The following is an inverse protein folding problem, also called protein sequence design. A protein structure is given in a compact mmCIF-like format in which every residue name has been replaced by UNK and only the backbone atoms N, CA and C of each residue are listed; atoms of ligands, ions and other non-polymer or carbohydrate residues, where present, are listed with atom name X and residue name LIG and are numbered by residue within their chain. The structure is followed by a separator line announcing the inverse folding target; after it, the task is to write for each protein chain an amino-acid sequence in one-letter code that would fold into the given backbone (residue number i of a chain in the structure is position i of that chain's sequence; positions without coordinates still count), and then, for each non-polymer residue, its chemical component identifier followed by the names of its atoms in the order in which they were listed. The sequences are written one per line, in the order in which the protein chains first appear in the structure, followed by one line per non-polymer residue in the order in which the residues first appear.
data_IF_963034007059
#
_entry.id   IF_963034007059
#
_cell.length_a   1.000
_cell.length_b   1.000
_cell.length_c   1.000
_cell.angle_alpha   90.00
_cell.angle_beta   90.00
_cell.angle_gamma   90.00
#
_symmetry.space_group_name_H-M   'P 1'
#
loop_
_entity.id
_entity.type
_entity.pdbx_description
1 polymer ?
#
# COMPACT_ATOMS: atom_id res chain seq x y z
N UNK A 1 -40.58 -10.59 38.58
CA UNK A 1 -39.17 -11.34 37.60
C UNK A 1 -38.47 -11.34 38.13
N UNK A 2 -37.27 -12.03 37.91
CA UNK A 2 -36.69 -12.46 38.74
C UNK A 2 -34.60 -11.66 38.33
N UNK A 3 -34.37 -10.67 38.86
CA UNK A 3 -32.84 -10.00 38.18
C UNK A 3 -32.06 -11.14 37.52
N UNK A 4 -31.77 -10.70 36.30
CA UNK A 4 -31.08 -11.71 35.05
C UNK A 4 -29.72 -11.26 35.89
N UNK A 5 -29.16 -10.79 36.49
CA UNK A 5 -27.79 -10.56 37.50
C UNK A 5 -27.76 -10.22 38.42
N UNK A 6 -27.18 -11.25 40.09
CA UNK A 6 -27.31 -10.81 41.09
C UNK A 6 -26.96 -9.66 41.55
N UNK A 7 -27.11 -9.00 42.23
CA UNK A 7 -26.73 -7.87 42.90
C UNK A 7 -25.10 -7.67 42.97
N UNK A 8 -24.58 -8.63 43.31
CA UNK A 8 -23.16 -8.74 43.39
C UNK A 8 -22.20 -8.84 42.31
N UNK A 9 -22.82 -9.96 40.95
CA UNK A 9 -21.66 -9.94 40.13
C UNK A 9 -21.68 -8.38 39.49
N UNK A 10 -23.32 -7.93 39.19
CA UNK A 10 -23.75 -6.81 38.15
C UNK A 10 -22.60 -5.36 39.02
N UNK A 11 -22.02 -5.16 40.66
CA UNK A 11 -21.43 -4.17 40.52
C UNK A 11 -20.39 -4.38 40.43
N UNK A 12 -19.45 -5.41 40.12
CA UNK A 12 -17.88 -5.62 39.67
C UNK A 12 -18.22 -5.51 38.06
N UNK A 13 -18.82 -6.20 37.47
CA UNK A 13 -19.38 -7.06 35.96
C UNK A 13 -19.07 -5.29 34.86
N UNK A 14 -19.86 -4.64 36.09
CA UNK A 14 -20.09 -2.97 35.11
C UNK A 14 -19.08 -2.17 34.61
N UNK A 15 -18.15 -1.38 36.05
CA UNK A 15 -16.84 -1.70 36.40
C UNK A 15 -15.49 -2.01 35.11
N UNK A 16 -15.50 -3.01 34.79
CA UNK A 16 -14.66 -4.43 34.14
C UNK A 16 -15.21 -4.17 32.63
N UNK A 17 -16.32 -4.21 32.50
CA UNK A 17 -16.74 -3.53 31.30
C UNK A 17 -16.38 -2.62 30.25
N UNK A 18 -16.96 -1.57 31.59
CA UNK A 18 -16.30 -0.38 31.31
C UNK A 18 -14.90 0.30 30.62
N UNK A 19 -14.21 -0.77 31.83
CA UNK A 19 -12.52 0.06 31.68
C UNK A 19 -12.03 -1.04 30.02
N UNK A 20 -12.63 -2.16 29.95
CA UNK A 20 -12.61 -2.87 28.99
C UNK A 20 -12.48 -2.14 27.51
N UNK A 21 -13.58 -1.55 27.30
CA UNK A 21 -14.31 -0.67 26.12
C UNK A 21 -13.22 0.40 26.35
N UNK A 22 -12.94 1.40 27.30
CA UNK A 22 -12.19 2.22 27.26
C UNK A 22 -11.10 1.84 26.42
N UNK A 23 -10.03 0.95 27.18
CA UNK A 23 -9.08 0.09 26.72
C UNK A 23 -8.88 -0.21 25.05
N UNK A 24 -9.82 -0.74 24.29
CA UNK A 24 -10.41 -1.21 23.16
C UNK A 24 -10.32 -0.33 22.18
N UNK A 25 -10.91 1.52 22.67
CA UNK A 25 -10.85 2.31 22.20
C UNK A 25 -9.07 3.62 22.34
N UNK A 26 -8.73 3.28 23.53
CA UNK A 26 -7.65 3.92 23.54
C UNK A 26 -6.64 3.14 22.76
N UNK A 27 -6.57 1.66 22.57
CA UNK A 27 -5.86 0.77 21.73
C UNK A 27 -6.07 0.73 20.01
N UNK A 28 -7.19 1.90 19.66
CA UNK A 28 -7.65 1.37 18.28
C UNK A 28 -6.76 2.15 17.61
N UNK A 29 -6.64 3.14 17.75
CA UNK A 29 -5.45 4.18 16.91
C UNK A 29 -3.96 3.77 16.97
N UNK A 30 -3.40 3.07 18.25
CA UNK A 30 -2.47 2.59 18.37
C UNK A 30 -2.13 0.82 17.40
N UNK A 31 -3.01 0.40 17.44
CA UNK A 31 -3.33 -0.67 16.53
C UNK A 31 -3.37 -0.04 14.72
N UNK A 32 -4.12 1.31 14.78
CA UNK A 32 -4.19 1.42 13.51
C UNK A 32 -2.61 2.18 13.09
N UNK A 33 -1.73 2.97 13.56
CA UNK A 33 -0.52 3.11 13.49
C UNK A 33 0.81 2.15 13.39
N UNK A 34 0.94 0.82 14.27
CA UNK A 34 1.36 -0.07 14.35
C UNK A 34 1.01 -0.91 13.08
N UNK A 35 -0.13 -0.64 12.40
CA UNK A 35 0.00 -1.60 11.45
C UNK A 35 0.39 -0.65 10.45
N UNK A 36 0.07 0.49 9.96
CA UNK A 36 0.53 1.99 8.81
C UNK A 36 2.15 1.94 9.39
N UNK A 37 2.64 2.18 10.77
CA UNK A 37 4.14 2.73 11.43
C UNK A 37 5.48 1.67 10.87
N UNK A 38 5.14 0.38 10.16
CA UNK A 38 6.13 -0.60 10.03
C UNK A 38 6.54 -0.49 8.73
N UNK A 39 6.31 0.58 7.94
CA UNK A 39 6.42 0.90 6.20
C UNK A 39 8.23 1.58 6.46
N UNK A 40 8.67 1.59 7.01
CA UNK A 40 9.92 2.53 6.78
C UNK A 40 11.48 1.56 6.06
N UNK A 41 11.45 0.25 6.42
CA UNK A 41 12.37 -0.65 6.03
C UNK A 41 11.84 -1.80 4.86
N UNK A 42 10.84 -1.51 4.19
CA UNK A 42 10.17 -2.84 3.88
C UNK A 42 9.62 -2.59 1.75
N UNK A 43 9.72 -3.40 1.60
CA UNK A 43 8.69 -3.06 0.24
C UNK A 43 7.49 -2.51 0.25
N UNK A 44 7.08 -1.51 -0.81
CA UNK A 44 5.86 -0.93 -0.76
C UNK A 44 4.95 -1.56 -1.39
N UNK A 45 5.25 -2.74 -1.93
CA UNK A 45 4.15 -4.20 -2.46
C UNK A 45 4.82 -4.94 -2.43
N UNK A 46 3.80 -6.12 -2.11
CA UNK A 46 4.50 -7.44 -2.47
C UNK A 46 3.37 -8.30 -3.48
N UNK A 47 3.80 -8.81 -4.24
CA UNK A 47 3.16 -9.63 -5.29
C UNK A 47 3.23 -10.80 -5.03
N UNK A 48 2.72 -11.85 -4.53
CA UNK A 48 3.03 -13.53 -4.10
C UNK A 48 2.58 -14.32 -5.39
N UNK A 49 3.41 -15.42 -5.49
CA UNK A 49 3.10 -16.00 -6.70
C UNK A 49 2.76 -17.46 -5.59
N UNK A 50 1.59 -17.92 -6.02
CA UNK A 50 1.33 -19.57 -5.90
C UNK A 50 0.90 -20.59 -6.83
N UNK A 51 0.98 -21.93 -6.24
CA UNK A 51 0.33 -22.79 -8.02
C UNK A 51 -0.95 -21.57 -8.42
N UNK A 52 -0.80 -21.56 -9.59
CA UNK A 52 -1.68 -20.87 -10.86
C UNK A 52 -2.05 -19.87 -9.97
N UNK A 53 -1.61 -19.10 -9.29
CA UNK A 53 -2.67 -17.76 -8.57
C UNK A 53 -1.49 -16.72 -8.21
N UNK A 54 -1.30 -15.19 -8.88
CA UNK A 54 -0.59 -14.39 -8.66
C UNK A 54 -1.25 -13.12 -8.04
N UNK A 55 -0.90 -12.96 -6.26
CA UNK A 55 -1.99 -11.78 -5.87
C UNK A 55 -0.86 -10.84 -4.61
N UNK A 56 -1.96 -9.67 -4.86
CA UNK A 56 -0.80 -8.45 -4.06
C UNK A 56 -1.32 -8.41 -2.69
N UNK A 57 -0.54 -8.39 -2.04
CA UNK A 57 -0.85 -8.56 -0.46
C UNK A 57 -1.79 -7.13 0.01
N UNK A 58 -1.95 -6.20 -0.64
CA UNK A 58 -2.62 -4.80 -0.43
C UNK A 58 -3.45 -4.41 -1.66
N UNK A 59 -4.62 -3.59 -1.20
CA UNK A 59 -5.32 -3.17 -2.61
C UNK A 59 -5.14 -1.30 -2.37
N UNK A 60 -3.96 -1.24 -1.78
CA UNK A 60 -3.81 0.72 -1.76
C UNK A 60 -3.15 0.35 -2.87
N UNK A 61 -3.13 1.46 -3.71
CA UNK A 61 -1.83 1.51 -5.22
C UNK A 61 -1.87 0.74 -5.85
N UNK A 62 -3.04 -0.43 -6.08
CA UNK A 62 -3.47 -1.56 -6.75
C UNK A 62 -4.68 -1.15 -7.49
N UNK A 63 -4.52 -1.17 -8.86
CA UNK A 63 -5.56 -0.81 -10.05
C UNK A 63 -6.14 -1.79 -10.27
N UNK A 64 -7.68 -2.31 -10.74
CA UNK A 64 -8.41 -3.14 -10.97
C UNK A 64 -7.71 -3.95 -11.99
N UNK A 65 -6.65 -3.90 -12.82
CA UNK A 65 -5.90 -4.59 -13.91
C UNK A 65 -4.45 -5.74 -13.07
N UNK A 66 -4.48 -4.89 -11.59
CA UNK A 66 -3.48 -5.71 -10.71
C UNK A 66 -2.21 -5.00 -11.25
N UNK A 67 -2.16 -3.69 -11.68
CA UNK A 67 -0.82 -2.91 -11.87
C UNK A 67 -0.72 -2.16 -10.25
N UNK A 68 0.41 -2.57 -10.24
CA UNK A 68 0.66 -1.13 -9.22
C UNK A 68 1.27 -0.09 -9.61
N UNK A 69 0.45 0.72 -8.77
CA UNK A 69 0.15 2.45 -9.43
C UNK A 69 0.77 3.33 -8.39
N UNK A 70 2.05 3.83 -8.64
CA UNK A 70 2.66 4.38 -7.80
C UNK A 70 3.24 6.03 -8.41
N UNK A 71 2.94 6.74 -7.33
CA UNK A 71 3.50 8.30 -7.50
C UNK A 71 4.22 8.32 -6.75
N UNK A 72 5.40 8.66 -8.00
CA UNK A 72 6.66 8.66 -7.42
C UNK A 72 7.07 9.99 -5.94
N UNK A 73 6.48 10.93 -6.21
CA UNK A 73 6.92 12.43 -5.10
C UNK A 73 6.50 11.53 -4.26
N UNK A 74 5.73 10.70 -3.73
CA UNK A 74 5.53 10.06 -2.28
C UNK A 74 6.29 9.53 -1.65
N UNK A 75 7.62 8.87 -2.60
CA UNK A 75 8.46 7.97 -2.32
C UNK A 75 9.84 9.09 -2.65
N UNK A 76 9.89 10.07 -2.01
CA UNK A 76 11.19 10.92 -1.60
C UNK A 76 11.81 10.45 -0.33
N UNK A 77 13.17 10.24 -0.98
CA UNK A 77 14.06 10.07 0.30
C UNK A 77 13.57 10.75 1.87
N UNK A 78 13.82 10.10 3.19
CA UNK A 78 13.58 11.21 4.24
C UNK A 78 14.35 11.98 4.50
N UNK A 79 15.74 12.49 3.80
CA UNK A 79 16.38 13.27 4.06
C UNK A 79 16.20 14.43 3.16
N UNK A 80 15.10 14.53 2.29
CA UNK A 80 14.81 15.54 0.97
C UNK A 80 13.40 16.41 2.07
N UNK A 81 13.54 17.41 3.06
CA UNK A 81 12.70 18.08 4.09
C UNK A 81 12.95 19.37 4.17
N UNK A 82 12.02 20.40 3.91
CA UNK A 82 12.58 21.96 4.34
C UNK A 82 12.39 22.19 5.87
N UNK A 83 12.73 23.29 6.02
CA UNK A 83 12.96 23.88 7.64
C UNK A 83 11.81 23.37 8.76
N UNK A 84 10.47 22.88 7.88
CA UNK A 84 9.51 22.51 8.99
C UNK A 84 9.12 21.26 8.93
N UNK A 85 10.26 20.18 8.44
CA UNK A 85 10.15 19.01 8.09
C UNK A 85 9.35 18.23 7.17
N UNK A 86 8.91 19.14 6.37
CA UNK A 86 7.61 18.73 4.62
C UNK A 86 8.83 18.42 3.89
N UNK A 87 8.43 17.04 3.41
CA UNK A 87 9.25 16.90 2.14
C UNK A 87 8.59 17.49 0.97
N UNK A 88 9.86 17.73 0.41
CA UNK A 88 9.89 18.44 -0.83
C UNK A 88 10.45 18.13 -1.74
N UNK A 89 9.53 18.18 -3.11
CA UNK A 89 9.76 17.85 -4.70
C UNK A 89 10.05 19.19 -5.26
N UNK A 90 11.61 19.26 -5.95
CA UNK A 90 12.18 20.04 -6.46
C UNK A 90 13.27 19.96 -7.56
N UNK A 91 14.11 20.54 -8.07
CA UNK A 91 15.25 20.00 -9.19
C UNK A 91 16.21 19.73 -7.87
N UNK A 92 16.93 18.52 -8.29
CA UNK A 92 17.93 18.46 -7.36
C UNK A 92 16.86 16.72 -6.49
N UNK A 93 15.62 16.97 -6.45
CA UNK A 93 14.98 15.69 -5.38
C UNK A 93 15.50 14.43 -5.95
N UNK A 94 15.31 12.96 -5.61
CA UNK A 94 15.21 11.38 -5.99
C UNK A 94 14.45 11.16 -4.83
N UNK A 95 14.07 9.84 -5.13
CA UNK A 95 13.06 8.87 -4.43
C UNK A 95 13.29 7.40 -5.00
N UNK A 96 12.54 6.59 -4.52
CA UNK A 96 12.70 5.35 -4.96
C UNK A 96 11.59 4.46 -4.11
N UNK A 97 11.16 3.55 -4.90
CA UNK A 97 9.93 2.73 -4.69
C UNK A 97 10.47 1.08 -4.79
N UNK A 98 10.01 0.08 -3.73
CA UNK A 98 10.21 -1.39 -4.17
C UNK A 98 9.05 -2.23 -4.02
N UNK A 99 8.80 -3.14 -5.18
CA UNK A 99 7.78 -3.62 -5.49
C UNK A 99 8.50 -5.11 -5.53
N UNK A 100 8.10 -6.13 -4.46
CA UNK A 100 8.76 -7.40 -4.38
C UNK A 100 7.78 -8.54 -5.34
N UNK A 101 8.38 -9.30 -5.80
CA UNK A 101 7.71 -10.56 -6.81
C UNK A 101 8.03 -11.91 -5.70
N UNK A 102 7.02 -12.14 -5.02
CA UNK A 102 7.84 -13.67 -4.08
C UNK A 102 7.06 -14.76 -4.88
N UNK A 103 7.97 -15.39 -4.74
CA UNK A 103 7.61 -17.15 -5.53
C UNK A 103 7.51 -18.12 -3.94
N UNK A 104 6.26 -18.45 -4.13
CA UNK A 104 6.39 -19.54 -2.99
C UNK A 104 5.28 -20.93 -3.30
N UNK A 105 6.19 -21.26 -4.68
CA UNK A 105 5.83 -22.28 -5.25
C UNK A 105 7.35 -23.02 -4.77
N UNK A 106 7.12 -24.64 -5.68
CA UNK A 106 8.07 -25.32 -5.18
C UNK A 106 9.24 -25.68 -6.40
N UNK A 107 8.90 -24.63 -7.24
CA UNK A 107 9.76 -24.36 -8.47
C UNK A 107 10.12 -23.29 -8.76
N UNK A 108 11.14 -22.93 -9.89
CA UNK A 108 11.13 -21.82 -10.40
C UNK A 108 10.35 -21.70 -11.64
N UNK A 109 10.29 -20.05 -11.73
CA UNK A 109 8.98 -19.63 -12.42
C UNK A 109 9.62 -18.46 -13.38
N UNK A 110 9.15 -18.49 -14.45
CA UNK A 110 9.86 -16.79 -15.46
C UNK A 110 8.94 -15.94 -15.38
N UNK A 111 9.10 -14.57 -14.62
CA UNK A 111 8.57 -13.33 -14.68
C UNK A 111 8.62 -12.38 -15.94
N UNK A 112 8.09 -11.33 -16.35
CA UNK A 112 8.12 -10.30 -16.74
C UNK A 112 7.59 -9.36 -16.41
N UNK A 113 8.49 -7.92 -16.03
CA UNK A 113 7.99 -7.06 -15.71
C UNK A 113 7.95 -5.64 -16.52
N UNK A 114 6.74 -4.91 -16.65
CA UNK A 114 6.91 -3.78 -17.49
C UNK A 114 6.38 -2.68 -16.68
N UNK A 115 7.78 -1.67 -16.83
CA UNK A 115 7.06 -0.34 -15.80
C UNK A 115 6.76 0.46 -16.99
N UNK A 116 6.46 1.82 -17.01
CA UNK A 116 5.52 2.93 -17.64
C UNK A 116 4.79 3.80 -17.06
N UNK A 117 4.74 4.88 -17.76
CA UNK A 117 4.10 6.18 -17.46
C UNK A 117 2.63 5.93 -17.64
N UNK A 118 2.18 6.55 -16.72
CA UNK A 118 0.20 6.50 -16.64
C UNK A 118 -0.11 7.75 -16.77
N UNK A 119 0.45 8.68 -15.67
CA UNK A 119 -0.10 10.17 -15.55
C UNK A 119 1.09 11.00 -15.54
N UNK A 120 1.77 11.83 -16.14
CA UNK A 120 2.49 12.96 -16.06
C UNK A 120 2.42 14.58 -16.63
N UNK A 121 2.59 15.24 -15.72
CA UNK A 121 2.83 16.97 -16.80
C UNK A 121 4.17 16.91 -17.07
N UNK A 122 3.81 16.87 -18.99
CA UNK A 122 4.76 16.15 -20.15
C UNK A 122 6.06 17.40 -19.66
N UNK A 123 5.86 18.33 -19.22
CA UNK A 123 6.69 19.47 -18.36
C UNK A 123 8.02 19.55 -17.60
N UNK A 124 7.46 17.89 -16.81
CA UNK A 124 8.03 17.73 -15.47
C UNK A 124 9.06 16.68 -16.16
N UNK A 125 10.81 17.12 -15.98
CA UNK A 125 11.66 16.81 -16.55
C UNK A 125 12.15 15.52 -15.32
N UNK A 126 11.00 14.78 -15.03
CA UNK A 126 11.40 13.72 -14.00
C UNK A 126 11.64 12.36 -15.03
N UNK A 127 12.84 11.83 -14.74
CA UNK A 127 13.49 10.63 -15.08
C UNK A 127 13.16 9.11 -14.25
N UNK A 128 12.42 8.37 -14.69
CA UNK A 128 11.95 7.61 -13.70
C UNK A 128 12.50 5.93 -15.08
N UNK A 129 13.19 5.22 -13.83
CA UNK A 129 13.35 3.79 -14.17
C UNK A 129 13.74 2.45 -13.37
N UNK A 130 13.90 1.46 -13.17
CA UNK A 130 14.18 0.33 -12.72
C UNK A 130 15.94 0.64 -12.57
N UNK A 131 15.95 1.11 -11.25
CA UNK A 131 18.02 1.02 -10.79
C UNK A 131 18.41 -0.10 -10.85
N UNK A 132 17.94 -1.17 -10.93
CA UNK A 132 18.66 -2.48 -11.10
C UNK A 132 19.50 -2.80 -13.05
N UNK A 133 20.96 -2.17 -13.24
CA UNK A 133 20.85 -2.73 -14.74
C UNK A 133 21.22 -3.73 -14.67
N UNK A 134 21.03 -5.38 -14.08
CA UNK A 134 21.70 -6.41 -14.21
C UNK A 134 20.51 -6.94 -14.73
N UNK A 135 19.34 -6.85 -14.37
CA UNK A 135 17.79 -7.02 -15.41
C UNK A 135 18.16 -7.27 -16.95
N UNK A 136 17.78 -8.34 -17.43
CA UNK A 136 17.64 -8.42 -18.73
C UNK A 136 16.06 -8.15 -19.43
N UNK A 137 16.83 -7.15 -20.34
CA UNK A 137 15.33 -6.61 -21.31
C UNK A 137 15.06 -7.27 -22.14
N UNK A 138 13.43 -6.92 -22.40
CA UNK A 138 12.77 -8.33 -23.19
C UNK A 138 11.65 -6.99 -24.04
N UNK A 139 11.56 -7.70 -25.42
CA UNK A 139 10.95 -6.86 -26.52
C UNK A 139 9.78 -7.88 -26.25
N UNK A 140 9.38 -8.51 -25.81
CA UNK A 140 8.10 -9.81 -25.70
C UNK A 140 7.78 -9.63 -24.46
N UNK A 141 6.55 -9.23 -24.26
CA UNK A 141 5.85 -8.30 -23.31
C UNK A 141 4.28 -8.60 -23.45
N UNK A 142 3.62 -8.16 -22.23
CA UNK A 142 2.22 -8.45 -22.39
C UNK A 142 1.94 -6.68 -21.65
N UNK A 143 1.28 -6.13 -22.36
CA UNK A 143 0.36 -4.86 -21.58
C UNK A 143 -0.91 -4.83 -21.10
N UNK A 144 -1.37 -4.16 -19.85
CA UNK A 144 -2.58 -3.89 -19.96
C UNK A 144 -3.58 -2.98 -21.01
N UNK A 145 -4.71 -3.89 -20.97
CA UNK A 145 -5.25 -3.43 -22.66
C UNK A 145 -5.70 -1.74 -22.52
N UNK A 146 -4.95 -0.66 -21.67
CA UNK A 146 -5.24 0.34 -21.56
C UNK A 146 -4.08 1.22 -22.19
N UNK A 147 -2.67 0.51 -22.00
CA UNK A 147 -1.55 0.99 -21.69
C UNK A 147 -1.01 1.34 -22.90
N UNK A 148 -0.47 2.45 -23.99
CA UNK A 148 0.15 2.26 -25.38
C UNK A 148 1.69 1.81 -24.93
N UNK A 149 2.25 1.56 -26.32
CA UNK A 149 3.70 0.86 -26.43
C UNK A 149 4.91 2.15 -26.12
N UNK A 150 4.08 3.63 -26.46
CA UNK A 150 5.13 4.62 -26.20
C UNK A 150 4.77 5.32 -24.85
N UNK A 151 4.14 4.95 -23.99
CA UNK A 151 4.20 5.01 -22.41
C UNK A 151 5.51 3.89 -21.98
N UNK A 152 5.95 2.59 -22.69
CA UNK A 152 6.70 1.74 -21.58
C UNK A 152 8.13 2.55 -21.66
N UNK A 153 8.58 2.66 -20.05
CA UNK A 153 9.83 2.97 -19.65
C UNK A 153 10.68 1.65 -20.36
N UNK A 154 10.52 0.55 -19.44
CA UNK A 154 11.33 -0.40 -19.93
C UNK A 154 10.54 -1.90 -19.37
N UNK A 155 10.85 -2.85 -19.75
CA UNK A 155 10.34 -3.89 -19.40
C UNK A 155 11.60 -5.09 -19.48
N UNK A 156 11.73 -5.77 -18.34
CA UNK A 156 12.17 -6.85 -18.54
C UNK A 156 11.71 -8.11 -17.67
N UNK A 157 12.61 -9.36 -17.70
CA UNK A 157 12.15 -10.73 -17.58
C UNK A 157 13.35 -11.12 -17.22
N UNK A 158 13.19 -12.37 -16.48
CA UNK A 158 13.95 -13.11 -15.34
C UNK A 158 13.12 -14.49 -14.90
N UNK A 159 13.96 -14.80 -13.89
CA UNK A 159 13.75 -16.13 -13.30
C UNK A 159 13.79 -15.76 -11.77
N UNK A 160 12.79 -16.14 -11.18
CA UNK A 160 12.09 -16.79 -9.47
C UNK A 160 12.72 -17.84 -9.05
N UNK A 161 13.25 -18.25 -8.32
CA UNK A 161 13.45 -19.68 -7.90
C UNK A 161 12.38 -20.01 -6.62
N UNK A 162 12.46 -21.34 -6.47
CA UNK A 162 11.78 -21.75 -5.21
C UNK A 162 11.48 -21.18 -3.78
N UNK A 163 10.35 -20.62 -3.64
CA UNK A 163 11.08 -19.44 -2.09
C UNK A 163 11.64 -18.54 -2.23
N UNK A 164 12.18 -18.21 -2.94
CA UNK A 164 12.99 -16.77 -3.36
C UNK A 164 12.09 -15.39 -3.78
N UNK A 165 12.50 -14.73 -3.78
CA UNK A 165 12.28 -13.49 -3.66
C UNK A 165 12.96 -12.36 -4.96
N UNK A 166 11.87 -11.80 -5.75
CA UNK A 166 12.73 -10.38 -6.80
C UNK A 166 12.31 -9.05 -6.28
N UNK A 167 13.33 -8.21 -5.58
CA UNK A 167 12.88 -6.83 -5.99
C UNK A 167 13.09 -5.88 -7.31
N UNK A 168 11.82 -5.16 -7.33
CA UNK A 168 11.77 -4.41 -8.50
C UNK A 168 12.14 -2.75 -7.29
N UNK A 169 13.46 -1.75 -7.96
CA UNK A 169 13.43 -1.07 -6.99
C UNK A 169 13.43 0.37 -8.59
N UNK A 170 12.07 0.86 -8.35
CA UNK A 170 11.62 2.27 -8.86
C UNK A 170 12.15 3.52 -8.72
N UNK A 171 13.31 3.72 -9.11
CA UNK A 171 14.25 5.50 -8.91
C UNK A 171 13.61 6.41 -9.77
N UNK A 172 13.47 7.25 -9.23
CA UNK A 172 13.56 8.94 -10.32
C UNK A 172 14.48 9.70 -9.27
N UNK A 173 14.19 10.67 -10.34
CA UNK A 173 15.36 12.02 -10.50
C UNK A 173 15.07 13.17 -11.18
N UNK A 174 14.55 14.12 -10.62
CA UNK A 174 14.64 15.34 -11.05
C UNK A 174 15.60 15.73 -11.43
N UNK A 175 16.05 16.29 -12.40
CA UNK A 175 17.98 16.36 -12.85
C UNK A 175 18.00 18.16 -12.77
N UNK A 176 18.94 18.44 -12.17
CA UNK A 176 19.19 19.92 -11.62
C UNK A 176 20.10 20.40 -12.41
N UNK A 177 20.20 21.91 -13.10
CA UNK A 177 20.60 23.11 -13.71
C UNK A 177 21.32 21.96 -15.31
N UNK A 178 19.93 21.23 -15.68
CA UNK A 178 20.54 20.42 -17.25
C UNK A 178 20.77 21.69 -18.37
N UNK A 179 20.28 22.59 -18.44
CA UNK A 179 19.80 23.49 -19.14
C UNK A 179 19.05 25.19 -18.88
N UNK A 180 19.54 26.01 -19.36
CA UNK A 180 19.00 27.47 -19.30
C UNK A 180 17.06 27.40 -19.60
N UNK A 181 17.09 26.83 -20.87
CA UNK A 181 15.45 26.23 -20.90
C UNK A 181 14.61 24.95 -19.70
N UNK A 182 15.65 24.50 -19.25
CA UNK A 182 15.66 23.80 -17.89
C UNK A 182 14.56 24.55 -16.85
N UNK A 183 15.90 25.45 -16.26
CA UNK A 183 16.07 26.18 -15.30
C UNK A 183 14.52 27.12 -15.69
N UNK A 184 14.14 27.44 -16.93
CA UNK A 184 12.83 28.33 -17.39
C UNK A 184 11.43 27.61 -16.11
N UNK A 185 11.58 26.36 -17.06
CA UNK A 185 10.79 25.51 -17.02
C UNK A 185 10.36 24.90 -15.10
N UNK A 186 11.42 24.68 -14.95
CA UNK A 186 11.17 24.35 -13.26
C UNK A 186 10.98 25.08 -12.57
N UNK A 187 11.34 26.51 -12.68
CA UNK A 187 10.67 27.81 -12.02
C UNK A 187 8.97 28.00 -12.17
N UNK A 188 8.67 27.68 -13.36
CA UNK A 188 6.97 27.37 -13.69
C UNK A 188 6.62 26.35 -12.95
N UNK A 189 6.87 25.38 -13.35
CA UNK A 189 6.53 24.18 -12.06
C UNK A 189 6.63 24.75 -10.72
N UNK A 190 8.09 25.23 -9.99
CA UNK A 190 7.88 25.56 -8.69
C UNK A 190 7.33 26.68 -8.28
N UNK A 191 6.14 27.44 -9.70
CA UNK A 191 5.34 28.47 -8.99
C UNK A 191 4.03 28.12 -9.04
N UNK A 192 3.59 26.97 -9.83
CA UNK A 192 2.52 26.07 -10.26
C UNK A 192 1.16 26.24 -8.55
N UNK A 193 0.37 26.72 -8.80
CA UNK A 193 -0.74 26.44 -7.79
C UNK A 193 -1.11 25.01 -7.46
N UNK A 194 -1.32 24.44 -8.17
CA UNK A 194 -1.30 22.53 -7.97
C UNK A 194 0.05 22.08 -8.01
N UNK A 195 0.05 20.87 -7.57
CA UNK A 195 1.35 20.23 -7.48
C UNK A 195 0.94 18.87 -8.72
N UNK A 196 2.28 18.85 -9.33
CA UNK A 196 2.22 17.98 -10.12
C UNK A 196 2.25 16.85 -9.70
N UNK A 197 1.89 15.84 -10.26
CA UNK A 197 2.16 14.11 -10.35
C UNK A 197 3.24 13.75 -11.15
N UNK A 198 4.09 12.60 -10.87
CA UNK A 198 4.09 11.39 -11.74
C UNK A 198 4.16 10.31 -11.26
N UNK A 199 3.11 9.51 -12.00
CA UNK A 199 2.38 8.09 -11.89
C UNK A 199 2.65 7.41 -12.88
N UNK A 200 3.51 6.21 -12.43
CA UNK A 200 4.42 4.96 -13.24
C UNK A 200 3.36 3.79 -12.88
N UNK A 201 3.01 3.43 -13.59
CA UNK A 201 3.11 1.51 -13.23
C UNK A 201 3.73 0.66 -13.46
N UNK A 202 3.54 -0.66 -12.60
CA UNK A 202 4.17 -1.77 -12.54
C UNK A 202 3.79 -2.60 -12.97
N UNK A 203 3.33 -3.37 -13.95
CA UNK A 203 3.17 -4.62 -14.45
C UNK A 203 3.99 -6.08 -14.36
N UNK A 204 3.62 -6.78 -13.61
CA UNK A 204 4.05 -8.09 -13.62
C UNK A 204 3.37 -9.36 -13.56
N UNK A 205 4.00 -10.25 -14.78
CA UNK A 205 3.03 -11.32 -15.38
C UNK A 205 3.86 -12.43 -14.66
N UNK A 206 4.00 -13.81 -14.44
CA UNK A 206 4.39 -14.81 -14.29
C UNK A 206 4.00 -16.24 -15.07
N UNK A 207 5.01 -16.84 -15.92
CA UNK A 207 5.16 -17.50 -16.86
C UNK A 207 5.39 -18.62 -15.86
N UNK A 208 4.76 -19.85 -15.58
CA UNK A 208 4.57 -21.44 -15.18
C UNK A 208 3.99 -22.20 -15.95
N UNK A 209 4.69 -23.24 -16.18
CA UNK A 209 4.59 -24.92 -17.49
C UNK A 209 4.25 -23.96 -18.51
N UNK A 210 4.67 -22.66 -19.15
CA UNK A 210 3.80 -22.57 -20.43
C UNK A 210 2.83 -22.13 -20.20
N UNK A 211 2.16 -21.57 -19.24
CA UNK A 211 0.86 -20.79 -19.11
C UNK A 211 1.30 -19.49 -18.17
N UNK A 212 0.58 -18.47 -19.03
CA UNK A 212 0.78 -16.54 -18.29
C UNK A 212 -0.49 -17.10 -17.13
N UNK A 213 0.24 -16.49 -16.16
CA UNK A 213 -0.58 -15.83 -14.89
C UNK A 213 -0.38 -14.85 -14.69
N UNK A 214 -2.05 -13.74 -14.82
CA UNK A 214 -1.98 -12.22 -14.51
C UNK A 214 -2.49 -11.86 -13.40
N UNK A 215 -1.35 -10.93 -12.67
CA UNK A 215 -1.55 -10.09 -10.93
C UNK A 215 -2.94 -10.01 -10.95
N UNK A 216 -3.74 -10.09 -10.45
CA UNK A 216 -5.01 -9.75 -9.64
C UNK A 216 -4.92 -8.95 -8.30
N UNK A 217 -5.97 -7.95 -8.45
CA UNK A 217 -5.85 -7.49 -7.47
C UNK A 217 -5.94 -7.79 -6.27
N UNK A 218 -5.90 -7.44 -4.80
CA UNK A 218 -6.37 -7.93 -3.66
C UNK A 218 -8.10 -8.32 -3.46
N UNK A 219 -8.26 -9.95 -3.00
CA UNK A 219 -9.63 -9.82 -2.91
C UNK A 219 -10.26 -8.64 -1.56
N UNK A 220 -10.49 -8.16 -2.01
CA UNK A 220 -11.06 -6.40 -1.08
C UNK A 220 -12.18 -7.34 -0.07
N UNK A 221 -11.77 -7.76 1.19
CA UNK A 221 -12.75 -8.22 2.32
C UNK A 221 -11.64 -9.17 3.51
N UNK A 222 -10.13 -8.78 3.25
CA UNK A 222 -9.39 -9.67 4.47
C UNK A 222 -8.88 -8.45 4.74
N UNK A 223 -9.47 -7.07 5.07
CA UNK A 223 -9.54 -6.56 7.17
C UNK A 223 -10.48 -7.13 7.94
N UNK A 224 -9.75 -8.14 7.85
CA UNK A 224 -10.57 -9.75 8.93
C UNK A 224 -9.96 -9.19 10.11
N UNK A 225 -8.77 -8.34 10.21
CA UNK A 225 -8.47 -7.82 11.78
C UNK A 225 -9.38 -6.98 11.71
N UNK A 226 -9.78 -5.80 10.90
CA UNK A 226 -10.51 -4.02 11.23
C UNK A 226 -11.41 -4.79 11.63
N UNK A 227 -12.28 -5.82 10.85
CA UNK A 227 -13.95 -6.39 10.89
C UNK A 227 -13.82 -7.04 12.70
N UNK A 228 -12.90 -7.94 12.63
CA UNK A 228 -12.74 -8.43 14.02
C UNK A 228 -12.93 -6.99 14.97
N UNK A 229 -11.86 -6.51 14.41
CA UNK A 229 -12.01 -5.17 16.02
C UNK A 229 -13.03 -4.47 16.50
N UNK A 230 -14.04 -4.03 14.95
CA UNK A 230 -15.18 -3.31 14.99
C UNK A 230 -16.41 -4.63 15.84
N UNK A 231 -16.16 -5.72 15.31
CA UNK A 231 -17.10 -7.18 16.03
C UNK A 231 -17.16 -6.99 17.46
N UNK A 232 -15.84 -6.94 17.81
CA UNK A 232 -15.65 -7.15 19.26
C UNK A 232 -15.94 -5.67 20.65
N UNK A 233 -15.55 -4.87 19.30
CA UNK A 233 -16.07 -3.41 20.22
C UNK A 233 -17.84 -2.97 19.98
N UNK A 234 -18.63 -3.63 18.72
CA UNK A 234 -19.77 -3.46 18.98
C UNK A 234 -20.32 -4.70 20.38
N UNK A 235 -19.66 -5.97 20.33
CA UNK A 235 -20.56 -6.99 21.46
C UNK A 235 -20.42 -6.12 22.67
N UNK A 236 -18.94 -5.55 22.70
CA UNK A 236 -18.40 -4.37 24.44
C UNK A 236 -19.44 -3.89 24.43
N UNK A 237 -19.93 -3.00 23.47
CA UNK A 237 -20.79 -1.86 23.26
C UNK A 237 -22.68 -2.19 23.99
N UNK A 238 -22.74 -3.64 23.01
CA UNK A 238 -24.33 -4.26 23.49
C UNK A 238 -23.79 -4.47 24.86
N UNK A 239 -23.07 -5.35 25.18
CA UNK A 239 -23.30 -5.68 26.64
C UNK A 239 -23.21 -4.64 27.84
N UNK A 240 -22.71 -3.48 27.83
CA UNK A 240 -22.62 -2.24 28.60
C UNK A 240 -24.00 -1.75 28.16
N UNK A 241 -24.72 -1.64 27.15
CA UNK A 241 -25.71 -1.34 27.15
C UNK A 241 -27.19 -2.24 27.86
N UNK A 242 -26.65 -3.23 27.94
CA UNK A 242 -27.55 -3.95 28.22
C UNK A 242 -27.41 -3.85 30.26
N UNK A 243 -26.36 -4.08 30.81
CA UNK A 243 -26.06 -3.48 32.00
C UNK A 243 -26.62 -2.63 32.81
N UNK A 244 -26.37 -1.60 31.63
CA UNK A 244 -27.12 0.01 32.39
C UNK A 244 -28.45 -0.43 32.37
N UNK A 245 -29.43 -0.48 31.10
CA UNK A 245 -30.47 -0.69 30.96
C UNK A 245 -30.94 -1.92 32.44
N UNK A 246 -30.54 -3.10 32.43
CA UNK A 246 -30.60 -4.04 33.61
C UNK A 246 -30.49 -2.92 35.22
N UNK A 247 -29.63 -2.29 35.48
CA UNK A 247 -29.09 -1.02 36.36
C UNK A 247 -30.65 0.03 36.45
N UNK A 248 -30.82 0.84 35.33
CA UNK A 248 -31.47 1.78 35.55
C UNK A 248 -33.38 0.90 36.05
N UNK A 249 -33.53 -0.15 35.31
CA UNK A 249 -34.88 -0.96 35.45
C UNK A 249 -34.70 -1.16 37.54
N UNK A 250 -33.79 -1.66 37.65
CA UNK A 250 -33.62 -1.81 39.26
C UNK A 250 -33.50 -0.57 39.96
N UNK A 251 -33.27 0.73 39.31
CA UNK A 251 -33.50 2.23 40.57
C UNK A 251 -35.08 2.21 40.28
N UNK A 252 -35.86 1.82 38.88
CA UNK A 252 -37.39 2.27 39.19
C UNK A 252 -38.15 1.35 39.45
N UNK A 253 -37.85 0.04 40.48
CA UNK A 253 -38.72 -0.81 40.65
C UNK A 253 -38.18 -0.79 42.35
N UNK A 254 -37.81 0.18 42.33
CA UNK A 254 -37.40 1.14 43.87
C UNK A 254 -38.37 2.31 44.25
#
# INVERSE_FOLDING_TARGET
MRPFISKKISQWLLPTVLILFILEVLLLPLVVELTYAGRSEGPDHILTYTTNSLLWDSATGIDEHGVAVLNLFDTLYDETVDGNGDKVVAPGTEGHSIVRLKNECDRTVTYTAVLYRIATNELLPVEAGLADSSFADTDVYQLPTQVEEEHVIRAVTGEVAADQIQDFDISWLWQFETSEEQNRIDTILGNAEEADQVTVGLYIVVEDDGSIVDPQPPITGDDSRFAMYLTLMGISLCVLLLLLWDRHRRERAK
#
